data_IF_554140448945
#
_entry.id   IF_554140448945
#
_cell.length_a   1.000
_cell.length_b   1.000
_cell.length_c   1.000
_cell.angle_alpha   90.00
_cell.angle_beta   90.00
_cell.angle_gamma   90.00
#
_symmetry.space_group_name_H-M   'P 1'
#
loop_
_entity.id
_entity.type
_entity.pdbx_description
1 polymer ?
#
# COMPACT_ATOMS: atom_id res chain seq x y z
N UNK A 1 17.13 -33.85 45.65
CA UNK A 1 15.98 -35.04 45.78
C UNK A 1 16.32 -35.49 44.49
N UNK A 2 16.74 -36.66 43.97
CA UNK A 2 16.93 -37.11 43.04
C UNK A 2 15.75 -37.87 42.28
N UNK A 3 14.96 -37.57 41.04
CA UNK A 3 14.36 -38.92 40.74
C UNK A 3 14.53 -39.26 38.98
N UNK A 4 15.49 -39.81 38.68
CA UNK A 4 15.70 -40.28 37.46
C UNK A 4 14.61 -41.01 36.64
N UNK A 5 14.47 -40.83 35.04
CA UNK A 5 13.46 -41.89 34.25
C UNK A 5 14.07 -41.84 33.06
N UNK A 6 14.97 -42.94 33.01
CA UNK A 6 14.86 -43.66 31.51
C UNK A 6 14.20 -44.33 31.11
N UNK A 7 13.71 -44.31 29.37
CA UNK A 7 13.86 -45.88 29.20
C UNK A 7 13.58 -45.45 27.51
N UNK A 8 14.77 -46.37 27.03
CA UNK A 8 15.10 -46.93 26.06
C UNK A 8 14.21 -47.52 24.89
N UNK A 9 14.37 -47.44 23.95
CA UNK A 9 13.88 -48.57 23.02
C UNK A 9 14.75 -48.58 21.52
N UNK A 10 15.48 -49.07 21.33
CA UNK A 10 15.95 -49.42 20.06
C UNK A 10 14.83 -50.64 19.28
N UNK A 11 15.23 -50.12 17.80
CA UNK A 11 15.27 -51.37 16.71
C UNK A 11 15.06 -50.34 15.40
N UNK A 12 15.96 -50.59 15.24
CA UNK A 12 16.65 -50.66 13.04
C UNK A 12 15.75 -51.55 12.26
N UNK A 13 15.72 -51.74 11.22
CA UNK A 13 15.30 -52.35 10.22
C UNK A 13 14.82 -51.79 9.16
N UNK A 14 15.12 -51.91 7.21
CA UNK A 14 15.57 -52.44 6.80
C UNK A 14 15.28 -52.05 5.34
N UNK A 15 16.27 -52.03 4.89
CA UNK A 15 16.55 -51.61 2.86
C UNK A 15 15.81 -52.69 1.98
N UNK A 16 15.17 -51.97 0.72
CA UNK A 16 15.28 -52.51 0.00
C UNK A 16 14.76 -51.79 -1.42
N UNK A 17 15.85 -51.56 -2.70
CA UNK A 17 16.06 -51.32 -3.78
C UNK A 17 15.59 -52.01 -4.29
N UNK A 18 14.74 -51.70 -5.43
CA UNK A 18 14.92 -52.36 -7.03
C UNK A 18 14.54 -51.60 -7.84
N UNK A 19 15.07 -51.65 -9.04
CA UNK A 19 15.15 -50.53 -10.03
C UNK A 19 14.08 -51.67 -11.52
N UNK A 20 13.95 -50.82 -12.61
CA UNK A 20 13.04 -50.88 -13.33
C UNK A 20 12.39 -51.29 -14.30
N UNK A 21 11.47 -50.81 -15.13
CA UNK A 21 10.70 -51.58 -16.16
C UNK A 21 11.16 -51.24 -17.49
N UNK A 22 11.54 -51.38 -18.26
CA UNK A 22 12.19 -50.66 -19.54
C UNK A 22 11.04 -51.68 -21.04
N UNK A 23 9.86 -51.05 -21.97
CA UNK A 23 9.88 -51.87 -22.88
C UNK A 23 9.66 -50.19 -24.20
N UNK A 24 10.79 -50.65 -24.74
CA UNK A 24 10.68 -50.14 -26.35
C UNK A 24 9.82 -50.87 -27.58
N UNK A 25 9.82 -50.81 -28.44
CA UNK A 25 8.98 -50.91 -29.80
C UNK A 25 8.34 -50.14 -30.19
N UNK A 26 8.04 -49.75 -31.43
CA UNK A 26 8.55 -49.54 -32.61
C UNK A 26 8.21 -48.37 -33.32
N UNK A 27 8.77 -47.62 -34.50
CA UNK A 27 8.18 -46.87 -35.55
C UNK A 27 7.96 -47.03 -36.88
N UNK A 28 6.73 -47.04 -37.32
CA UNK A 28 6.84 -46.52 -39.14
C UNK A 28 5.45 -47.14 -39.42
N UNK A 29 4.96 -47.20 -41.15
CA UNK A 29 5.03 -46.11 -42.03
C UNK A 29 4.66 -45.01 -42.45
N UNK A 30 4.91 -44.39 -43.32
CA UNK A 30 4.73 -43.16 -44.31
C UNK A 30 2.72 -43.88 -45.04
N UNK A 31 2.11 -42.52 -44.68
CA UNK A 31 1.04 -42.94 -46.23
C UNK A 31 0.95 -41.34 -46.84
N UNK A 32 1.17 -41.16 -47.90
CA UNK A 32 0.86 -39.84 -49.16
C UNK A 32 0.17 -40.01 -49.84
N UNK A 33 0.09 -38.62 -50.58
CA UNK A 33 -1.24 -38.90 -51.45
C UNK A 33 -2.43 -38.52 -51.25
N UNK A 34 -3.08 -37.33 -51.66
CA UNK A 34 -3.10 -36.53 -52.65
C UNK A 34 -4.33 -35.53 -52.56
N UNK A 35 -3.59 -34.25 -53.56
CA UNK A 35 -4.31 -33.15 -53.60
C UNK A 35 -5.82 -32.69 -54.27
N UNK A 36 -6.51 -32.13 -54.03
CA UNK A 36 -7.58 -31.62 -55.24
C UNK A 36 -7.80 -30.28 -55.38
N UNK A 37 -8.13 -29.59 -56.33
CA UNK A 37 -7.81 -28.40 -57.18
C UNK A 37 -9.30 -27.65 -56.81
N UNK A 38 -8.95 -26.44 -56.72
CA UNK A 38 -9.96 -25.16 -56.97
C UNK A 38 -10.64 -24.98 -57.81
N UNK A 39 -12.11 -24.60 -58.18
CA UNK A 39 -13.02 -24.32 -59.13
C UNK A 39 -11.92 -22.33 -59.53
N UNK A 40 -12.73 -21.90 -61.15
CA UNK A 40 -12.04 -20.71 -61.11
C UNK A 40 -12.82 -19.67 -61.16
N UNK A 41 -12.37 -18.33 -61.32
CA UNK A 41 -13.14 -16.97 -61.57
C UNK A 41 -13.38 -16.64 -62.68
N UNK A 42 -14.80 -15.91 -62.95
CA UNK A 42 -15.07 -15.39 -64.46
C UNK A 42 -14.98 -14.10 -64.27
N UNK A 43 -14.86 -13.91 -65.73
CA UNK A 43 -14.46 -12.38 -66.35
C UNK A 43 -15.22 -10.74 -66.10
N UNK A 44 -14.69 -9.79 -65.89
CA UNK A 44 -15.14 -8.36 -66.07
C UNK A 44 -15.22 -8.04 -67.75
N UNK A 45 -16.00 -6.94 -67.88
CA UNK A 45 -15.82 -5.82 -68.69
C UNK A 45 -16.40 -4.56 -68.48
N UNK A 46 -16.37 -3.30 -68.83
CA UNK A 46 -15.45 -2.67 -69.39
C UNK A 46 -15.87 -1.56 -69.64
N UNK A 47 -14.70 -0.02 -69.49
CA UNK A 47 -15.16 0.88 -69.38
C UNK A 47 -16.09 1.96 -70.82
N UNK A 48 -16.68 2.48 -70.33
CA UNK A 48 -17.17 3.71 -71.66
C UNK A 48 -17.13 5.32 -70.96
N UNK A 49 -16.82 6.18 -71.53
CA UNK A 49 -16.94 7.82 -70.78
C UNK A 49 -17.84 8.71 -71.59
N UNK A 50 -18.07 9.41 -71.30
CA UNK A 50 -18.69 10.90 -71.99
C UNK A 50 -19.67 11.36 -71.05
N UNK A 51 -19.10 13.29 -71.35
CA UNK A 51 -19.52 14.42 -70.58
C UNK A 51 -20.96 14.74 -71.31
N UNK A 52 -21.90 15.60 -70.26
CA UNK A 52 -22.14 17.17 -70.74
C UNK A 52 -23.21 17.35 -69.59
N UNK A 53 -22.85 18.22 -69.12
CA UNK A 53 -23.65 19.32 -68.28
C UNK A 53 -24.37 20.62 -69.12
N UNK A 54 -25.25 20.67 -68.81
CA UNK A 54 -26.08 21.25 -67.73
C UNK A 54 -27.42 21.35 -67.64
N UNK A 55 -28.80 21.26 -66.92
CA UNK A 55 -30.06 22.61 -66.57
C UNK A 55 -30.28 21.86 -64.94
N UNK A 56 -29.62 22.73 -64.49
CA UNK A 56 -30.05 23.17 -62.74
C UNK A 56 -31.74 23.30 -62.73
N UNK A 57 -32.21 22.41 -61.77
CA UNK A 57 -33.43 23.00 -60.39
C UNK A 57 -33.75 21.90 -60.45
N UNK A 58 -34.07 20.98 -60.50
CA UNK A 58 -34.68 19.67 -60.02
C UNK A 58 -33.78 18.42 -59.76
N UNK A 59 -32.17 18.56 -59.78
CA UNK A 59 -31.39 17.47 -59.09
C UNK A 59 -31.13 17.78 -58.01
N UNK A 60 -30.97 18.99 -57.03
CA UNK A 60 -30.50 19.09 -56.27
C UNK A 60 -31.37 18.69 -55.04
N UNK A 61 -33.20 18.05 -55.08
CA UNK A 61 -33.68 17.80 -53.88
C UNK A 61 -34.16 16.38 -53.85
N UNK A 62 -33.13 15.52 -55.08
CA UNK A 62 -33.43 14.17 -54.95
C UNK A 62 -31.87 13.32 -54.67
N UNK A 63 -30.70 13.95 -54.84
CA UNK A 63 -29.41 13.66 -54.31
C UNK A 63 -28.92 13.48 -52.54
N UNK A 64 -29.95 14.48 -52.04
CA UNK A 64 -29.43 14.52 -50.42
C UNK A 64 -30.02 12.93 -50.15
N UNK A 65 -30.78 11.77 -50.44
CA UNK A 65 -31.01 10.46 -49.62
C UNK A 65 -30.00 9.41 -49.96
N UNK A 66 -29.12 9.47 -51.07
CA UNK A 66 -28.36 7.99 -51.58
C UNK A 66 -26.90 8.76 -51.78
N UNK A 67 -26.09 9.07 -50.54
CA UNK A 67 -24.88 9.06 -51.32
C UNK A 67 -24.03 8.56 -50.05
N UNK A 68 -23.37 7.67 -50.04
CA UNK A 68 -22.20 7.14 -48.90
C UNK A 68 -20.98 7.66 -49.52
N UNK A 69 -20.21 8.73 -48.57
CA UNK A 69 -18.41 8.35 -48.47
C UNK A 69 -17.90 7.76 -47.63
N UNK A 70 -17.48 6.96 -47.97
CA UNK A 70 -15.87 6.52 -48.01
C UNK A 70 -14.67 7.20 -46.74
N UNK A 71 -14.60 6.45 -45.68
CA UNK A 71 -13.37 6.08 -45.39
C UNK A 71 -12.03 7.79 -45.05
N UNK A 72 -12.50 8.73 -44.58
CA UNK A 72 -11.51 9.22 -44.20
C UNK A 72 -11.51 9.98 -42.57
N UNK A 73 -10.63 8.70 -41.81
CA UNK A 73 -9.95 8.78 -40.47
C UNK A 73 -10.48 9.80 -39.55
N UNK A 74 -11.61 9.30 -38.59
CA UNK A 74 -12.11 9.83 -37.43
C UNK A 74 -10.80 9.96 -36.75
N UNK A 75 -9.75 11.11 -37.08
CA UNK A 75 -8.86 11.40 -35.95
C UNK A 75 -9.39 11.76 -34.85
N UNK A 76 -9.48 11.38 -33.95
CA UNK A 76 -9.47 11.78 -32.22
C UNK A 76 -9.13 13.07 -32.77
N UNK A 77 -9.60 14.03 -32.91
CA UNK A 77 -8.33 15.40 -32.45
C UNK A 77 -8.52 15.05 -31.08
N UNK A 78 -7.05 15.32 -30.81
CA UNK A 78 -6.68 15.32 -30.01
C UNK A 78 -6.41 15.97 -28.85
N UNK A 79 -7.78 15.26 -27.90
CA UNK A 79 -8.22 16.31 -26.74
C UNK A 79 -7.24 16.02 -25.88
N UNK A 80 -6.53 17.02 -25.49
CA UNK A 80 -5.25 17.16 -24.57
C UNK A 80 -5.39 16.33 -23.62
N UNK A 81 -4.94 15.14 -23.18
CA UNK A 81 -4.49 14.44 -22.06
C UNK A 81 -4.47 14.61 -21.22
N UNK A 82 -5.38 15.20 -20.31
CA UNK A 82 -5.38 16.12 -18.91
C UNK A 82 -5.30 14.39 -18.65
N UNK A 83 -4.10 14.24 -17.65
CA UNK A 83 -3.67 13.57 -16.72
C UNK A 83 -4.45 12.13 -16.88
N UNK A 84 -3.41 11.05 -17.49
CA UNK A 84 -3.10 9.47 -17.13
C UNK A 84 -4.09 9.20 -15.95
N UNK A 85 -5.25 8.51 -16.16
CA UNK A 85 -6.09 7.59 -15.06
C UNK A 85 -5.41 7.58 -13.75
N UNK A 86 -5.87 8.90 -12.74
CA UNK A 86 -4.98 8.21 -11.22
C UNK A 86 -6.04 8.05 -10.38
N UNK A 87 -5.65 6.90 -9.92
CA UNK A 87 -6.89 6.51 -8.68
C UNK A 87 -7.15 7.53 -7.52
N UNK A 88 -8.11 8.03 -7.89
CA UNK A 88 -8.65 9.67 -7.04
C UNK A 88 -9.02 8.60 -5.36
N UNK A 89 -9.46 7.09 -5.63
CA UNK A 89 -9.77 6.68 -4.92
C UNK A 89 -8.58 6.08 -4.01
N UNK A 90 -7.88 6.16 -4.54
CA UNK A 90 -6.22 5.67 -3.78
C UNK A 90 -5.60 6.82 -2.72
N UNK A 91 -6.17 7.40 -3.77
CA UNK A 91 -4.61 9.11 -3.24
C UNK A 91 -6.04 9.33 -1.74
N UNK A 92 -7.39 8.99 -1.68
CA UNK A 92 -8.00 9.65 -0.87
C UNK A 92 -8.04 8.63 0.22
N UNK A 93 -8.04 7.22 0.19
CA UNK A 93 -7.60 6.54 1.23
C UNK A 93 -6.39 6.54 2.16
N UNK A 94 -5.29 6.33 1.43
CA UNK A 94 -3.90 7.37 1.69
C UNK A 94 -4.33 8.58 2.63
N UNK A 95 -4.59 9.56 2.05
CA UNK A 95 -5.05 10.51 2.81
C UNK A 95 -6.07 10.21 4.10
N UNK A 96 -6.77 9.76 4.05
CA UNK A 96 -7.66 9.29 5.30
C UNK A 96 -6.63 8.49 6.51
N UNK A 97 -6.19 7.22 5.86
CA UNK A 97 -5.33 6.63 7.03
C UNK A 97 -4.35 7.61 7.38
N UNK A 98 -3.43 8.75 7.25
CA UNK A 98 -2.53 9.68 7.74
C UNK A 98 -3.02 10.43 8.54
N UNK A 99 -4.87 10.99 8.09
CA UNK A 99 -5.11 11.74 9.29
C UNK A 99 -5.89 10.56 10.34
N UNK A 100 -5.92 9.38 10.71
CA UNK A 100 -6.09 8.40 11.86
C UNK A 100 -4.76 8.26 12.25
N UNK A 101 -3.72 8.02 11.80
CA UNK A 101 -2.60 7.77 11.99
C UNK A 101 -2.20 9.32 13.09
N UNK A 102 -1.98 10.19 12.60
CA UNK A 102 -1.97 11.37 12.96
C UNK A 102 -2.87 11.53 14.71
N UNK A 103 -3.99 11.19 14.27
CA UNK A 103 -5.00 11.39 15.41
C UNK A 103 -4.97 10.38 16.38
N UNK A 104 -4.70 9.27 16.03
CA UNK A 104 -4.92 7.70 17.26
C UNK A 104 -3.23 7.79 17.69
N UNK A 105 -2.48 8.85 17.57
CA UNK A 105 -1.35 9.18 18.18
C UNK A 105 -1.18 10.58 19.41
N UNK A 106 -2.64 11.09 19.46
CA UNK A 106 -3.20 11.80 20.14
C UNK A 106 -3.89 11.34 21.72
N UNK A 107 -3.25 10.92 22.45
CA UNK A 107 -4.25 10.53 23.58
C UNK A 107 -5.30 10.80 24.05
N UNK A 108 -5.43 12.07 23.99
CA UNK A 108 -6.73 12.61 24.56
C UNK A 108 -7.67 13.34 23.66
N UNK A 109 -6.93 12.80 21.90
CA UNK A 109 -8.51 12.82 20.99
C UNK A 109 -9.55 12.18 21.32
N UNK A 110 -10.53 12.76 20.65
CA UNK A 110 -11.55 12.51 20.52
C UNK A 110 -12.52 11.60 19.36
N UNK A 111 -11.71 12.20 18.09
CA UNK A 111 -11.87 11.88 16.85
C UNK A 111 -11.49 10.28 16.98
N UNK A 112 -9.99 9.78 17.49
CA UNK A 112 -9.64 8.93 17.73
C UNK A 112 -10.53 7.78 18.18
N UNK A 113 -11.56 8.40 19.25
CA UNK A 113 -12.55 7.37 19.75
C UNK A 113 -13.47 6.94 18.35
N UNK A 114 -13.47 7.36 17.55
CA UNK A 114 -13.70 7.11 16.30
C UNK A 114 -13.08 6.47 14.85
N UNK A 115 -12.08 5.78 15.10
CA UNK A 115 -11.19 5.44 14.36
C UNK A 115 -11.13 3.80 14.39
N UNK A 116 -10.65 3.17 13.39
CA UNK A 116 -9.95 1.64 13.45
C UNK A 116 -9.76 0.99 15.04
N UNK A 117 -8.61 1.88 15.58
CA UNK A 117 -8.17 1.24 16.43
C UNK A 117 -9.29 0.69 18.04
N UNK A 118 -9.89 1.90 18.10
CA UNK A 118 -11.26 1.59 18.80
C UNK A 118 -11.88 0.67 18.99
N UNK A 119 -12.67 0.67 17.49
CA UNK A 119 -13.70 -0.63 17.54
C UNK A 119 -12.83 -2.17 16.72
N UNK A 120 -11.95 -1.71 15.94
CA UNK A 120 -11.41 -2.79 15.67
C UNK A 120 -9.93 -3.50 16.22
N UNK A 121 -9.67 -5.58 16.25
CA UNK A 121 -8.64 -5.29 16.39
C UNK A 121 -7.28 -4.86 15.31
N UNK A 122 -7.40 -4.59 14.52
CA UNK A 122 -6.84 -3.66 13.29
C UNK A 122 -6.48 -2.16 13.42
N UNK A 123 -5.79 -1.45 13.33
CA UNK A 123 -5.55 -0.42 13.37
C UNK A 123 -5.32 0.82 12.06
N UNK A 124 -5.45 1.70 12.07
CA UNK A 124 -4.40 2.73 10.65
C UNK A 124 -3.52 2.21 9.69
N UNK A 125 -2.39 1.65 10.70
CA UNK A 125 -1.19 0.37 10.10
C UNK A 125 -1.24 -0.38 9.18
N UNK A 126 -2.41 -1.15 9.27
CA UNK A 126 -2.96 -2.59 8.62
C UNK A 126 -3.21 -1.81 7.18
N UNK A 127 -4.03 -0.97 7.36
CA UNK A 127 -4.52 -0.22 6.50
C UNK A 127 -3.51 0.91 4.82
N UNK A 128 -2.42 1.27 5.94
CA UNK A 128 -1.47 1.94 5.33
C UNK A 128 -0.42 1.04 4.69
N UNK A 129 -0.07 -0.45 5.29
CA UNK A 129 0.66 -0.97 4.87
C UNK A 129 0.26 -1.76 3.65
N UNK A 130 -1.26 -2.07 3.65
CA UNK A 130 -1.80 -2.81 2.31
C UNK A 130 -1.52 -1.48 1.25
N UNK A 131 -2.22 -1.10 1.58
CA UNK A 131 -2.41 0.48 0.29
C UNK A 131 -0.70 1.24 0.08
N UNK A 132 0.11 1.04 0.65
CA UNK A 132 1.58 1.02 0.55
C UNK A 132 1.85 -0.54 -0.91
N UNK A 133 1.85 -1.51 -0.25
CA UNK A 133 1.40 -2.46 -1.25
C UNK A 133 0.90 -2.79 -2.44
N UNK A 134 -0.25 -2.22 -2.48
CA UNK A 134 -1.00 -1.54 -3.57
C UNK A 134 -0.84 -0.91 -4.62
N UNK A 135 -0.21 0.76 -4.03
CA UNK A 135 0.34 1.53 -4.57
C UNK A 135 1.44 1.18 -5.13
N UNK A 136 2.46 1.22 -4.24
CA UNK A 136 3.31 0.55 -5.10
C UNK A 136 2.95 -0.58 -6.44
N UNK A 137 2.54 -1.70 -6.50
CA UNK A 137 2.14 -2.71 -7.44
C UNK A 137 1.81 -1.35 -8.84
N UNK A 138 0.74 -0.23 -8.55
CA UNK A 138 0.26 0.44 -9.57
C UNK A 138 1.58 1.23 -10.32
N UNK A 139 2.26 1.36 -9.08
CA UNK A 139 3.49 2.77 -9.45
C UNK A 139 4.44 1.50 -10.56
N UNK A 140 4.57 0.41 -10.40
CA UNK A 140 5.23 -0.22 -10.88
C UNK A 140 5.14 -0.96 -12.04
N UNK A 141 3.72 -1.19 -12.19
CA UNK A 141 2.73 -1.62 -13.43
C UNK A 141 3.04 -0.31 -14.70
N UNK A 142 2.75 0.67 -14.16
CA UNK A 142 2.82 2.47 -14.32
C UNK A 142 4.19 2.68 -15.70
N UNK A 143 5.16 1.77 -14.57
CA UNK A 143 6.15 2.46 -14.73
C UNK A 143 7.03 1.13 -16.02
N UNK A 144 6.39 0.13 -15.54
CA UNK A 144 6.78 -0.77 -16.73
C UNK A 144 6.53 -1.38 -17.96
N UNK A 145 5.13 -0.25 -18.32
CA UNK A 145 4.38 -0.16 -19.42
C UNK A 145 5.20 0.91 -20.01
N UNK A 146 6.02 1.75 -19.81
CA UNK A 146 6.24 3.53 -19.90
C UNK A 146 8.14 2.94 -20.26
N UNK A 147 8.53 2.25 -19.52
CA UNK A 147 10.13 2.07 -19.44
C UNK A 147 10.37 0.37 -19.22
N UNK A 148 12.04 0.53 -19.48
CA UNK A 148 12.15 -1.12 -18.93
C UNK A 148 11.76 -1.37 -17.50
N UNK A 149 11.94 -2.91 -17.50
CA UNK A 149 12.30 -2.97 -16.49
C UNK A 149 13.26 -2.92 -15.29
N UNK A 150 13.95 -3.05 -15.99
CA UNK A 150 15.42 -2.59 -15.34
C UNK A 150 15.54 -0.80 -14.40
N UNK A 151 14.66 -0.14 -15.03
CA UNK A 151 14.23 1.39 -14.99
C UNK A 151 13.47 1.61 -13.35
N UNK A 152 12.24 0.31 -13.74
CA UNK A 152 11.42 0.05 -12.69
C UNK A 152 12.73 -0.12 -11.23
N UNK A 153 13.00 -1.08 -11.29
CA UNK A 153 13.95 -1.58 -10.29
C UNK A 153 14.48 -0.87 -9.67
N UNK A 154 15.29 0.02 -10.74
CA UNK A 154 16.52 1.07 -10.25
C UNK A 154 15.28 2.28 -9.39
N UNK A 155 14.21 2.48 -9.65
CA UNK A 155 12.86 3.84 -9.04
C UNK A 155 13.09 3.01 -8.03
N UNK A 156 12.91 1.82 -7.44
CA UNK A 156 12.83 1.27 -6.05
C UNK A 156 13.53 1.16 -5.22
N UNK A 157 14.75 0.91 -5.69
CA UNK A 157 15.92 1.23 -4.78
C UNK A 157 16.14 2.72 -4.57
N UNK A 158 16.37 3.69 -5.43
CA UNK A 158 15.94 5.52 -4.84
C UNK A 158 14.84 5.40 -3.87
N UNK A 159 13.79 4.84 -4.06
CA UNK A 159 12.26 4.99 -2.88
C UNK A 159 12.87 4.29 -1.43
N UNK A 160 13.91 3.16 -1.57
CA UNK A 160 13.87 2.83 -0.58
C UNK A 160 15.15 3.53 0.03
N UNK A 161 15.75 4.11 -0.18
CA UNK A 161 16.98 5.42 0.27
C UNK A 161 16.20 6.63 0.30
N UNK A 162 14.99 6.79 -0.14
CA UNK A 162 14.04 7.90 0.42
C UNK A 162 13.29 7.46 1.78
N UNK A 163 13.13 6.01 1.71
CA UNK A 163 12.38 6.25 3.15
C UNK A 163 13.21 6.05 4.08
N UNK A 164 14.37 5.72 3.99
CA UNK A 164 15.64 5.85 4.85
C UNK A 164 15.76 7.02 5.20
N UNK A 165 16.17 8.00 4.26
CA UNK A 165 16.55 9.64 4.80
C UNK A 165 14.98 9.96 5.27
N UNK A 166 13.68 9.91 4.78
CA UNK A 166 12.78 10.34 5.89
C UNK A 166 12.91 9.64 7.20
N UNK A 167 13.28 7.97 7.60
CA UNK A 167 13.52 7.81 9.32
C UNK A 167 14.46 8.71 9.78
N UNK A 168 15.61 8.71 8.75
CA UNK A 168 16.70 9.92 9.72
C UNK A 168 16.30 11.09 10.29
N UNK A 169 15.32 11.55 9.37
CA UNK A 169 15.02 13.01 9.70
C UNK A 169 13.82 13.27 11.06
N UNK A 170 12.77 12.20 10.24
CA UNK A 170 12.07 11.87 11.77
C UNK A 170 12.68 11.77 12.99
N UNK A 171 13.47 10.66 12.96
CA UNK A 171 14.64 10.36 14.39
C UNK A 171 14.89 11.61 14.79
N UNK A 172 15.32 12.59 13.79
CA UNK A 172 16.27 13.55 14.48
C UNK A 172 14.98 15.00 14.93
N UNK A 173 13.72 14.97 14.24
CA UNK A 173 12.83 15.69 14.46
C UNK A 173 12.48 15.44 15.70
N UNK A 174 11.82 14.11 15.86
CA UNK A 174 11.48 13.90 17.71
C UNK A 174 12.33 14.23 18.68
N UNK A 175 13.58 13.99 18.55
CA UNK A 175 15.01 13.99 19.18
C UNK A 175 14.83 15.65 19.96
N UNK A 176 14.61 16.60 18.52
CA UNK A 176 14.68 17.86 18.61
C UNK A 176 13.47 18.43 19.53
N UNK A 177 12.21 17.59 18.90
CA UNK A 177 10.77 18.16 19.68
C UNK A 177 10.73 18.19 20.81
N UNK A 178 11.26 16.83 21.41
CA UNK A 178 11.28 15.99 22.92
C UNK A 178 12.28 16.90 23.54
N UNK A 179 13.54 17.57 23.20
CA UNK A 179 14.41 18.54 23.73
C UNK A 179 13.51 20.07 23.83
N UNK A 180 13.11 20.79 22.83
CA UNK A 180 11.99 21.72 22.97
C UNK A 180 11.34 21.56 24.07
N UNK A 181 10.62 20.87 23.95
CA UNK A 181 9.62 20.49 24.83
C UNK A 181 10.19 20.09 26.36
N UNK A 182 11.48 19.46 26.57
CA UNK A 182 11.67 19.13 27.86
C UNK A 182 12.43 20.61 28.67
N UNK A 183 13.01 21.36 27.94
CA UNK A 183 13.52 22.88 27.83
C UNK A 183 12.40 23.86 28.44
N UNK A 184 10.76 23.10 27.81
CA UNK A 184 9.76 24.00 28.51
C UNK A 184 9.19 23.39 29.27
N UNK A 185 9.93 22.64 30.17
CA UNK A 185 9.12 21.65 31.15
C UNK A 185 8.11 21.00 31.40
N UNK A 186 7.64 20.42 29.71
CA UNK A 186 6.73 19.66 29.18
C UNK A 186 7.06 18.05 29.34
N UNK A 187 6.42 17.67 30.06
CA UNK A 187 6.09 15.79 29.39
C UNK A 187 4.92 15.24 28.89
N UNK A 188 5.20 14.54 28.55
CA UNK A 188 4.36 13.59 28.07
C UNK A 188 4.51 11.95 27.00
N UNK A 189 3.94 11.35 27.32
CA UNK A 189 3.97 9.50 27.00
C UNK A 189 4.69 8.98 25.90
N UNK A 190 4.69 10.08 24.60
CA UNK A 190 5.20 9.77 23.57
C UNK A 190 6.39 10.81 23.40
N UNK A 191 7.21 10.92 24.44
CA UNK A 191 8.15 12.08 23.90
C UNK A 191 9.57 10.81 23.98
N UNK A 192 10.44 11.46 23.10
CA UNK A 192 11.83 10.55 22.97
C UNK A 192 12.86 10.93 24.08
N UNK A 193 12.19 11.12 25.33
CA UNK A 193 13.26 11.43 26.49
C UNK A 193 14.36 10.29 26.71
N UNK A 194 13.85 9.02 27.19
CA UNK A 194 15.16 8.24 26.77
C UNK A 194 16.00 7.86 25.86
N UNK A 195 15.77 8.29 24.84
CA UNK A 195 16.42 8.83 23.37
C UNK A 195 17.30 9.57 23.77
N UNK A 196 16.93 10.90 24.25
CA UNK A 196 17.13 12.28 24.62
C UNK A 196 18.17 12.22 25.59
N UNK A 197 18.06 11.59 26.42
CA UNK A 197 19.01 11.31 27.84
C UNK A 197 20.27 10.26 27.40
N UNK A 198 20.25 9.38 26.49
CA UNK A 198 20.92 8.56 25.92
C UNK A 198 22.46 9.15 24.61
N UNK A 199 21.53 10.08 24.41
CA UNK A 199 21.72 11.07 23.32
C UNK A 199 22.78 11.88 23.75
N UNK A 200 22.35 12.42 25.07
CA UNK A 200 23.31 13.28 25.73
C UNK A 200 24.46 12.76 26.62
N UNK A 201 24.45 11.31 26.84
CA UNK A 201 25.64 10.45 27.15
C UNK A 201 26.25 10.18 26.28
N UNK A 202 25.90 9.50 25.01
CA UNK A 202 26.46 8.32 24.47
C UNK A 202 25.99 8.89 23.12
N UNK A 203 26.70 10.13 22.29
CA UNK A 203 25.63 10.52 20.98
C UNK A 203 26.58 9.55 20.14
N UNK A 204 27.44 9.14 20.12
CA UNK A 204 28.36 8.22 18.88
C UNK A 204 27.62 6.88 18.36
N UNK A 205 27.44 6.17 20.06
CA UNK A 205 26.67 5.26 20.27
C UNK A 205 25.24 5.30 19.27
N UNK A 206 23.97 6.15 20.10
CA UNK A 206 22.93 6.43 19.50
C UNK A 206 22.71 6.52 18.17
N UNK A 207 23.94 7.58 17.67
CA UNK A 207 23.46 7.93 15.89
C UNK A 207 23.97 6.43 15.00
N UNK A 208 24.68 6.23 15.48
CA UNK A 208 25.47 4.87 15.22
C UNK A 208 23.54 3.77 14.92
N UNK A 209 23.71 3.94 16.21
CA UNK A 209 22.47 2.64 16.50
C UNK A 209 20.92 3.19 15.74
N UNK A 210 20.77 4.73 15.51
CA UNK A 210 19.70 5.16 14.82
C UNK A 210 20.06 5.15 13.33
N UNK A 211 21.65 5.07 12.75
CA UNK A 211 21.95 4.61 11.90
C UNK A 211 21.63 3.08 10.83
N UNK A 212 22.25 2.38 11.72
CA UNK A 212 22.11 1.29 11.24
C UNK A 212 20.42 0.56 11.82
N UNK A 213 19.08 0.93 12.13
CA UNK A 213 17.85 0.44 12.55
C UNK A 213 17.87 -0.30 13.85
N UNK A 214 19.07 -0.17 14.39
CA UNK A 214 19.31 -0.72 15.61
C UNK A 214 18.14 -0.43 16.91
N UNK A 215 18.33 0.90 16.70
CA UNK A 215 17.24 2.27 17.80
C UNK A 215 16.38 2.85 16.89
N UNK A 216 14.78 2.58 17.10
CA UNK A 216 13.96 3.50 16.16
C UNK A 216 13.07 4.61 17.16
N UNK A 217 12.44 5.73 16.96
CA UNK A 217 11.84 6.19 17.79
C UNK A 217 9.96 5.67 17.34
N UNK A 218 9.52 5.91 17.98
CA UNK A 218 8.24 4.76 18.28
C UNK A 218 7.70 5.36 16.93
N UNK A 219 7.23 6.53 17.13
CA UNK A 219 6.11 6.95 15.95
C UNK A 219 7.09 7.25 14.23
N UNK A 220 8.49 6.94 14.38
CA UNK A 220 9.18 6.77 13.26
C UNK A 220 9.33 5.02 12.62
N UNK A 221 9.03 4.06 13.76
CA UNK A 221 9.85 2.88 13.54
C UNK A 221 8.90 1.78 12.13
N UNK A 222 7.39 2.61 11.83
CA UNK A 222 7.15 1.80 10.37
C UNK A 222 8.03 1.93 9.67
N UNK A 223 9.14 3.15 9.30
CA UNK A 223 9.45 4.03 7.94
C UNK A 223 10.48 2.37 7.89
N UNK A 224 11.49 2.03 8.96
CA UNK A 224 12.69 0.94 8.37
C UNK A 224 11.69 -0.30 7.89
N UNK A 225 10.86 -0.77 8.40
CA UNK A 225 10.54 -2.20 7.37
C UNK A 225 10.24 -1.10 6.10
N UNK A 226 9.11 -0.31 5.87
CA UNK A 226 9.22 0.17 4.30
C UNK A 226 10.13 0.21 3.19
N UNK A 227 11.28 0.53 3.93
CA UNK A 227 12.67 0.86 3.53
C UNK A 227 12.95 -0.69 2.80
N UNK A 228 12.79 -1.97 3.68
CA UNK A 228 12.98 -3.12 3.93
C UNK A 228 11.86 -3.57 2.40
N UNK A 229 10.79 -3.51 2.52
CA UNK A 229 9.53 -3.52 1.71
C UNK A 229 10.19 -2.96 0.26
N UNK A 230 10.18 -1.69 -0.03
CA UNK A 230 10.33 -0.86 -1.12
C UNK A 230 11.90 -1.38 -1.63
N UNK A 231 12.91 -2.15 -1.11
CA UNK A 231 14.46 -3.00 -1.63
C UNK A 231 13.46 -4.02 -1.98
N UNK A 232 12.78 -4.66 -1.63
CA UNK A 232 12.29 -6.33 -1.73
C UNK A 232 11.54 -6.04 -2.84
N UNK A 233 10.51 -4.92 -3.45
CA UNK A 233 9.89 -4.70 -4.73
C UNK A 233 10.51 -5.44 -5.64
N UNK A 234 11.24 -4.99 -6.59
CA UNK A 234 11.94 -5.75 -7.48
C UNK A 234 11.77 -7.51 -7.54
N UNK A 235 11.93 -8.09 -6.71
CA UNK A 235 11.69 -9.58 -6.56
C UNK A 235 10.33 -9.90 -6.26
N UNK A 236 9.72 -9.26 -5.31
CA UNK A 236 8.13 -9.32 -5.14
C UNK A 236 7.57 -9.29 -6.25
N UNK A 237 7.19 -7.97 -7.36
CA UNK A 237 6.21 -7.42 -8.01
C UNK A 237 6.46 -8.42 -9.56
N UNK A 238 7.38 -8.96 -9.59
CA UNK A 238 7.70 -9.76 -10.95
C UNK A 238 7.28 -11.15 -10.49
N UNK A 239 7.32 -11.86 -9.13
CA UNK A 239 6.47 -12.70 -8.86
C UNK A 239 5.35 -12.97 -8.66
N UNK A 240 4.56 -11.63 -7.74
CA UNK A 240 3.30 -11.15 -7.78
C UNK A 240 2.57 -11.26 -9.69
N UNK A 241 3.11 -11.02 -10.14
CA UNK A 241 2.63 -11.14 -11.68
C UNK A 241 2.27 -12.57 -12.36
N UNK A 242 3.90 -13.27 -12.19
CA UNK A 242 3.90 -14.87 -12.88
C UNK A 242 3.03 -15.90 -12.15
N UNK A 243 3.70 -15.64 -10.82
CA UNK A 243 3.31 -16.73 -9.39
C UNK A 243 2.23 -15.98 -8.64
N UNK A 244 1.21 -15.66 -8.56
CA UNK A 244 1.02 -14.75 -7.47
C UNK A 244 0.58 -15.75 -5.36
N UNK A 245 0.27 -17.30 -6.38
CA UNK A 245 -0.14 -18.23 -5.71
C UNK A 245 0.85 -18.61 -4.72
N UNK A 246 2.42 -18.48 -5.20
CA UNK A 246 4.00 -18.92 -4.79
C UNK A 246 4.36 -17.72 -3.43
N UNK A 247 4.15 -17.05 -4.34
CA UNK A 247 4.28 -15.43 -3.60
C UNK A 247 3.71 -15.56 -2.12
N UNK A 248 2.23 -15.73 -2.23
CA UNK A 248 1.21 -15.63 -1.14
C UNK A 248 1.53 -16.86 0.26
N UNK A 249 1.94 -17.94 -0.62
CA UNK A 249 2.37 -19.26 0.26
C UNK A 249 3.60 -19.19 1.11
N UNK A 250 4.94 -18.23 0.11
CA UNK A 250 5.95 -17.88 0.58
C UNK A 250 5.74 -16.61 1.73
N UNK A 251 5.25 -15.49 1.18
CA UNK A 251 4.47 -14.80 2.72
C UNK A 251 3.88 -15.31 3.85
N UNK A 252 3.51 -16.39 3.40
CA UNK A 252 2.57 -16.66 4.56
C UNK A 252 3.49 -17.82 5.49
N UNK A 253 4.39 -18.68 4.67
CA UNK A 253 5.46 -18.99 5.62
C UNK A 253 6.51 -18.01 6.16
N UNK A 254 6.76 -16.70 5.35
CA UNK A 254 7.81 -16.22 6.39
C UNK A 254 6.69 -15.69 7.62
N UNK A 255 5.75 -15.64 7.45
CA UNK A 255 4.54 -14.54 9.08
C UNK A 255 4.58 -15.66 9.79
N UNK A 256 4.65 -17.30 9.38
CA UNK A 256 4.22 -18.24 10.74
C UNK A 256 5.38 -18.21 11.57
N UNK A 257 6.66 -17.96 10.86
CA UNK A 257 8.05 -18.14 11.42
C UNK A 257 8.39 -16.70 12.01
N UNK A 258 7.78 -15.88 12.04
CA UNK A 258 8.23 -14.41 11.77
C UNK A 258 8.33 -14.21 13.53
N UNK A 259 8.09 -14.68 14.67
CA UNK A 259 8.43 -14.59 15.89
C UNK A 259 9.95 -14.74 16.16
N UNK A 260 10.16 -16.38 15.60
CA UNK A 260 11.41 -16.50 15.86
C UNK A 260 12.82 -16.37 15.09
N UNK A 261 12.12 -15.20 13.73
CA UNK A 261 13.07 -14.65 12.80
C UNK A 261 13.60 -13.41 14.06
N UNK A 262 12.65 -12.71 14.90
CA UNK A 262 12.63 -11.38 15.00
C UNK A 262 14.18 -11.33 15.85
N UNK A 263 14.59 -11.82 16.57
CA UNK A 263 15.82 -12.04 17.28
C UNK A 263 16.78 -11.60 16.48
N UNK A 264 16.82 -11.61 15.30
CA UNK A 264 18.01 -12.08 14.46
C UNK A 264 17.94 -10.39 13.50
N UNK A 265 17.07 -9.71 14.34
CA UNK A 265 17.19 -7.98 13.26
C UNK A 265 18.00 -7.53 14.27
N UNK A 266 18.95 -6.40 13.77
CA UNK A 266 19.57 -5.65 14.63
C UNK A 266 19.07 -4.95 15.59
N UNK A 267 19.50 -4.96 16.73
CA UNK A 267 18.27 -4.41 18.04
C UNK A 267 19.69 -3.81 18.98
N UNK A 268 19.23 -2.60 19.47
CA UNK A 268 19.78 -2.30 20.37
C UNK A 268 19.83 -2.63 21.70
N UNK A 269 20.71 -2.51 23.03
CA UNK A 269 19.76 -3.22 24.21
C UNK A 269 18.65 -3.12 25.00
N UNK A 270 18.26 -1.92 24.84
CA UNK A 270 17.00 -1.60 25.29
C UNK A 270 15.76 -0.97 24.35
N UNK A 271 16.09 -1.51 23.31
CA UNK A 271 15.51 -1.51 21.75
C UNK A 271 14.50 -2.66 21.84
N UNK A 272 13.63 -2.32 20.82
CA UNK A 272 12.70 -3.32 19.94
C UNK A 272 12.15 -2.65 18.57
N UNK A 273 11.76 -3.76 18.08
CA UNK A 273 10.88 -3.33 16.47
C UNK A 273 9.63 -3.54 17.12
N UNK A 274 8.88 -2.10 16.83
CA UNK A 274 7.71 -2.40 16.93
C UNK A 274 6.88 -2.67 15.66
N UNK A 275 7.47 -3.26 14.30
CA UNK A 275 7.23 -3.45 13.40
C UNK A 275 7.78 -5.14 13.04
N UNK A 276 7.21 -6.24 13.56
CA UNK A 276 7.99 -7.32 12.61
C UNK A 276 8.33 -6.92 11.13
N UNK A 277 9.23 -6.85 10.50
CA UNK A 277 9.49 -6.98 8.95
C UNK A 277 8.86 -8.09 8.07
N UNK A 278 9.07 -9.14 9.09
CA UNK A 278 9.23 -10.76 8.64
C UNK A 278 7.55 -11.25 8.93
N UNK A 279 6.74 -10.36 9.82
CA UNK A 279 5.39 -10.59 10.37
C UNK A 279 4.56 -9.66 8.76
N UNK A 280 5.04 -8.56 8.78
CA UNK A 280 4.07 -7.47 8.43
C UNK A 280 4.52 -7.43 6.87
N UNK A 281 5.53 -7.75 6.21
CA UNK A 281 5.35 -8.32 5.02
C UNK A 281 4.18 -8.97 4.25
N UNK A 282 3.29 -9.75 4.85
CA UNK A 282 2.15 -10.02 4.98
C UNK A 282 0.76 -9.18 4.25
N UNK A 283 0.40 -8.17 5.09
CA UNK A 283 -0.16 -6.95 4.59
C UNK A 283 0.31 -6.47 2.98
N UNK A 284 1.85 -6.12 3.05
CA UNK A 284 2.21 -5.35 2.24
C UNK A 284 1.89 -6.36 0.77
N UNK A 285 2.55 -7.85 0.76
CA UNK A 285 2.12 -8.70 -0.32
C UNK A 285 0.76 -8.82 -0.46
N UNK A 286 -0.38 -8.86 0.45
CA UNK A 286 -1.94 -8.85 0.04
C UNK A 286 -2.09 -7.60 -0.61
N UNK A 287 -1.97 -7.01 -0.36
CA UNK A 287 -1.94 -5.12 -0.69
C UNK A 287 -1.30 -5.50 -2.53
N UNK A 288 -0.37 -5.99 -3.18
CA UNK A 288 0.31 -6.27 -3.84
C UNK A 288 -0.43 -7.17 -5.09
N UNK A 289 -1.12 -8.46 -4.32
CA UNK A 289 -1.91 -9.29 -4.76
C UNK A 289 -2.86 -8.89 -5.08
N UNK A 290 -3.87 -7.83 -4.03
CA UNK A 290 -5.15 -7.55 -4.66
C UNK A 290 -4.93 -6.18 -5.38
N UNK A 291 -4.05 -5.69 -6.03
CA UNK A 291 -4.07 -4.73 -7.33
C UNK A 291 -3.48 -5.19 -8.65
N UNK A 292 -2.33 -6.62 -8.35
CA UNK A 292 -2.23 -7.45 -9.49
C UNK A 292 -3.44 -8.02 -10.10
N UNK A 293 -3.98 -8.99 -9.24
CA UNK A 293 -5.03 -10.27 -9.86
C UNK A 293 -5.99 -9.69 -9.28
N UNK A 294 -6.84 -9.64 -9.88
CA UNK A 294 -8.31 -9.56 -10.10
C UNK A 294 -9.53 -10.72 -8.87
N UNK A 295 -8.77 -10.84 -7.72
CA UNK A 295 -9.07 -11.65 -6.62
C UNK A 295 -11.06 -11.25 -6.04
N UNK A 296 -11.02 -9.79 -5.74
CA UNK A 296 -12.04 -9.57 -5.35
C UNK A 296 -12.76 -9.54 -6.14
N UNK A 297 -12.61 -9.21 -7.85
CA UNK A 297 -13.69 -9.46 -8.62
C UNK A 297 -14.59 -10.59 -8.83
N UNK A 298 -13.39 -11.70 -8.91
CA UNK A 298 -13.83 -12.97 -8.66
C UNK A 298 -14.87 -13.66 -7.61
N UNK A 299 -14.09 -13.43 -6.81
CA UNK A 299 -14.84 -13.59 -4.82
C UNK A 299 -16.42 -12.78 -4.86
N UNK A 300 -16.57 -11.78 -5.97
CA UNK A 300 -17.56 -10.73 -5.23
C UNK A 300 -18.99 -11.03 -6.60
N UNK A 301 -18.17 -11.36 -7.84
CA UNK A 301 -19.09 -12.60 -8.70
C UNK A 301 -19.80 -13.56 -8.71
N UNK A 302 -18.77 -14.57 -8.10
CA UNK A 302 -19.07 -15.85 -7.12
C UNK A 302 -20.88 -15.79 -6.93
N UNK A 303 -21.31 -16.60 -7.07
CA UNK A 303 -22.84 -16.97 -6.61
C UNK A 303 -23.13 -16.99 -5.44
N UNK A 304 -22.18 -16.82 -4.56
CA UNK A 304 -22.55 -17.26 -2.83
C UNK A 304 -21.87 -15.80 -2.27
N UNK A 305 -20.99 -14.08 -3.33
CA UNK A 305 -20.36 -13.53 -2.66
C UNK A 305 -21.19 -12.62 -1.58
N UNK A 306 -22.47 -12.88 -1.54
CA UNK A 306 -23.07 -12.30 -0.48
C UNK A 306 -22.72 -12.93 0.81
N UNK A 307 -22.22 -14.28 1.06
CA UNK A 307 -22.18 -14.59 2.15
C UNK A 307 -20.86 -13.75 2.93
N UNK A 308 -20.03 -13.82 1.94
CA UNK A 308 -18.65 -13.37 2.08
C UNK A 308 -18.84 -11.90 2.73
N UNK A 309 -19.88 -11.29 2.87
CA UNK A 309 -20.27 -9.50 3.35
C UNK A 309 -21.05 -9.82 4.58
N UNK A 310 -21.63 -10.93 4.34
CA UNK A 310 -22.46 -11.63 5.63
C UNK A 310 -21.08 -12.06 7.06
N UNK A 311 -19.77 -12.88 6.38
CA UNK A 311 -18.78 -13.52 7.31
C UNK A 311 -17.79 -11.86 7.98
N UNK A 312 -17.91 -10.86 6.80
CA UNK A 312 -17.22 -9.70 6.87
C UNK A 312 -17.54 -9.07 8.10
N UNK A 313 -19.32 -8.80 8.13
CA UNK A 313 -19.76 -8.00 9.04
C UNK A 313 -19.45 -8.15 10.33
N UNK A 314 -20.11 -10.03 10.00
CA UNK A 314 -19.98 -10.70 11.31
C UNK A 314 -18.40 -10.71 12.60
N UNK A 315 -17.58 -10.63 11.64
CA UNK A 315 -16.58 -10.25 12.17
C UNK A 315 -15.72 -9.21 12.58
N UNK A 316 -16.41 -7.80 11.80
CA UNK A 316 -16.56 -6.33 12.44
C UNK A 316 -17.21 -6.40 13.94
N UNK A 317 -18.56 -7.01 13.95
CA UNK A 317 -19.67 -6.84 14.80
C UNK A 317 -18.65 -7.38 16.26
N UNK A 318 -17.73 -9.03 15.74
CA UNK A 318 -17.43 -9.65 16.94
C UNK A 318 -16.05 -9.03 17.14
N UNK A 319 -15.52 -8.18 16.69
CA UNK A 319 -14.09 -7.55 17.05
C UNK A 319 -14.96 -6.11 17.93
N UNK A 320 -15.51 -5.86 17.23
CA UNK A 320 -16.43 -4.37 17.92
C UNK A 320 -16.50 -4.52 19.43
N UNK A 321 -17.76 -5.48 19.51
CA UNK A 321 -17.72 -6.33 20.70
C UNK A 321 -16.60 -6.59 22.06
N UNK A 322 -15.69 -7.25 21.29
CA UNK A 322 -14.71 -7.61 22.01
C UNK A 322 -13.90 -6.49 22.67
N UNK A 323 -13.85 -5.68 21.55
CA UNK A 323 -12.84 -3.72 21.75
C UNK A 323 -14.15 -3.02 22.95
N UNK A 324 -15.51 -3.34 22.69
CA UNK A 324 -15.87 -2.10 23.34
C UNK A 324 -16.31 -2.54 24.30
N UNK A 325 -16.46 -4.09 25.23
CA UNK A 325 -16.79 -4.39 25.89
C UNK A 325 -16.51 -6.00 26.88
N UNK A 326 -15.70 -6.07 26.17
CA UNK A 326 -14.60 -7.36 26.65
C UNK A 326 -13.05 -7.09 27.16
N UNK A 327 -12.69 -6.13 26.31
CA UNK A 327 -11.36 -5.80 26.91
C UNK A 327 -11.21 -4.72 27.95
N UNK A 328 -10.89 -5.20 28.85
CA UNK A 328 -10.58 -4.53 30.34
C UNK A 328 -9.26 -3.64 30.79
N UNK A 329 -8.23 -3.69 29.66
CA UNK A 329 -6.59 -3.47 29.59
C UNK A 329 -6.11 -3.87 28.07
N UNK A 330 -4.79 -2.51 28.06
CA UNK A 330 -3.92 -2.86 27.26
C UNK A 330 -3.94 -4.51 26.51
N UNK A 331 -4.25 -4.86 25.27
CA UNK A 331 -3.82 -5.93 24.51
C UNK A 331 -2.11 -6.31 24.51
N UNK A 332 -1.86 -7.12 24.81
CA UNK A 332 -0.44 -7.65 24.07
C UNK A 332 0.38 -7.28 23.06
N UNK A 333 1.68 -6.36 23.27
CA UNK A 333 2.05 -5.18 21.98
C UNK A 333 2.30 -6.45 20.90
N UNK A 334 2.84 -7.49 21.54
CA UNK A 334 3.22 -8.69 20.62
C UNK A 334 2.28 -9.00 19.43
N UNK A 335 0.88 -8.94 19.93
CA UNK A 335 0.00 -8.97 18.81
C UNK A 335 -0.19 -7.96 17.60
N UNK A 336 0.23 -6.98 17.60
CA UNK A 336 0.57 -5.93 16.76
C UNK A 336 1.89 -6.31 16.10
N UNK A 337 2.97 -6.09 16.91
CA UNK A 337 4.52 -6.31 16.64
C UNK A 337 4.23 -7.57 15.59
N UNK A 338 4.08 -8.56 15.96
CA UNK A 338 3.99 -9.61 15.01
C UNK A 338 3.02 -9.93 14.16
N UNK A 339 1.65 -8.85 13.98
CA UNK A 339 0.77 -9.04 13.17
C UNK A 339 -0.20 -10.10 13.32
N UNK A 340 -0.20 -9.96 14.47
CA UNK A 340 -1.52 -11.85 14.98
C UNK A 340 -2.55 -11.98 13.87
N UNK A 341 -2.84 -13.31 13.70
CA UNK A 341 -3.82 -13.38 12.37
C UNK A 341 -5.49 -13.23 12.91
N UNK A 342 -5.75 -12.74 13.95
CA UNK A 342 -6.64 -11.65 14.74
C UNK A 342 -6.65 -10.47 13.96
N UNK A 343 -6.17 -9.87 13.98
CA UNK A 343 -5.69 -8.34 12.96
C UNK A 343 -5.87 -8.40 11.67
N UNK A 344 -5.28 -9.61 11.23
CA UNK A 344 -4.65 -10.00 9.79
C UNK A 344 -6.41 -10.38 8.98
N UNK A 345 -6.98 -10.86 9.73
CA UNK A 345 -8.45 -11.75 9.44
C UNK A 345 -9.95 -10.34 9.47
N UNK A 346 -9.30 -9.79 10.77
CA UNK A 346 -10.14 -8.08 10.88
C UNK A 346 -9.74 -7.28 10.00
N UNK A 347 -9.13 -7.07 9.40
CA UNK A 347 -8.70 -6.01 8.54
C UNK A 347 -8.96 -6.72 7.21
N UNK A 348 -8.99 -8.27 6.49
CA UNK A 348 -9.76 -8.67 5.72
C UNK A 348 -11.02 -8.15 5.65
N UNK A 349 -11.36 -8.77 6.70
CA UNK A 349 -13.01 -8.56 6.92
C UNK A 349 -13.70 -6.78 6.71
N UNK A 350 -12.64 -5.96 6.94
CA UNK A 350 -12.90 -4.25 6.75
C UNK A 350 -12.65 -3.94 5.37
N UNK A 351 -11.72 -4.52 4.75
CA UNK A 351 -11.03 -4.36 3.24
C UNK A 351 -11.99 -4.45 2.54
N UNK A 352 -12.97 -5.93 2.26
CA UNK A 352 -14.17 -6.65 1.92
C UNK A 352 -14.78 -5.46 1.55
N UNK A 353 -15.64 -5.13 2.59
CA UNK A 353 -16.57 -3.58 2.63
C UNK A 353 -16.23 -2.61 2.33
N UNK A 354 -14.92 -2.28 2.02
CA UNK A 354 -13.92 -0.91 2.06
C UNK A 354 -14.07 -1.34 0.06
N UNK A 355 -13.43 -2.32 -0.10
CA UNK A 355 -14.22 -2.84 -1.94
C UNK A 355 -15.21 -2.96 -2.45
N UNK A 356 -16.39 -3.16 -1.74
CA UNK A 356 -17.34 -2.99 -1.90
C UNK A 356 -18.04 -1.72 -1.94
N UNK A 357 -17.50 -0.63 -1.09
CA UNK A 357 -17.99 0.64 -1.37
C UNK A 357 -17.27 1.61 -2.10
N UNK A 358 -15.99 1.60 -2.83
CA UNK A 358 -15.64 1.40 -4.00
C UNK A 358 -15.98 0.79 -5.01
N UNK A 359 -16.68 -0.60 -4.92
CA UNK A 359 -17.17 -0.98 -6.05
C UNK A 359 -18.56 -0.30 -6.94
N UNK A 360 -19.37 0.23 -5.71
CA UNK A 360 -20.52 0.98 -5.72
C UNK A 360 -20.08 2.23 -5.62
N UNK A 361 -18.97 2.60 -5.88
CA UNK A 361 -19.29 4.67 -6.19
C UNK A 361 -19.54 5.12 -5.26
N UNK A 362 -19.30 4.99 -4.01
CA UNK A 362 -19.53 5.90 -2.99
C UNK A 362 -18.06 6.21 -2.45
N UNK A 363 -17.04 5.86 -2.45
CA UNK A 363 -15.77 5.97 -2.13
C UNK A 363 -15.10 6.86 -3.25
N UNK A 364 -15.57 7.06 -4.55
CA UNK A 364 -14.82 7.75 -5.42
C UNK A 364 -15.78 9.42 -4.99
N UNK A 365 -17.33 8.87 -4.97
CA UNK A 365 -18.13 10.51 -4.69
C UNK A 365 -17.53 10.71 -3.50
N UNK A 366 -17.09 10.48 -2.35
CA UNK A 366 -15.92 10.96 -1.58
C UNK A 366 -15.30 11.55 -1.76
N UNK A 367 -14.34 11.02 -2.36
CA UNK A 367 -13.00 11.20 -2.76
C UNK A 367 -13.34 12.65 -3.52
N UNK A 368 -14.14 12.82 -4.13
CA UNK A 368 -14.61 14.08 -5.04
C UNK A 368 -15.11 15.34 -3.73
N UNK A 369 -16.07 14.96 -3.23
CA UNK A 369 -16.38 15.92 -2.31
C UNK A 369 -15.21 16.08 -1.21
N UNK A 370 -14.63 15.16 -1.00
CA UNK A 370 -13.01 15.84 0.26
C UNK A 370 -11.69 15.79 -0.97
N UNK A 371 -11.58 16.42 -1.77
CA UNK A 371 -9.89 16.54 -2.38
C UNK A 371 -8.67 16.93 -1.87
N UNK A 372 -8.95 17.40 -0.54
CA UNK A 372 -8.14 18.11 0.30
C UNK A 372 -7.50 16.77 1.39
N UNK A 373 -8.27 15.36 1.42
CA UNK A 373 -8.20 14.55 2.00
C UNK A 373 -6.89 13.41 0.88
N UNK A 374 -7.36 13.97 -0.26
CA UNK A 374 -6.95 13.32 -1.34
C UNK A 374 -5.35 13.94 -1.82
N UNK A 375 -5.17 15.60 -1.55
CA UNK A 375 -3.89 15.95 -1.62
C UNK A 375 -3.49 15.42 -0.11
N UNK A 376 -3.50 15.59 0.62
CA UNK A 376 -2.95 14.71 1.90
C UNK A 376 -2.17 13.30 1.43
N UNK A 377 -2.84 12.62 1.10
CA UNK A 377 -2.49 11.19 0.41
C UNK A 377 -1.88 11.19 -0.55
N UNK A 378 -1.71 12.07 -2.24
CA UNK A 378 -0.67 12.54 -2.61
C UNK A 378 0.91 12.88 -2.39
N UNK A 379 0.89 13.24 -1.29
CA UNK A 379 2.05 13.80 -0.52
C UNK A 379 2.52 12.83 0.64
N UNK A 380 2.27 11.61 0.79
CA UNK A 380 2.07 10.63 1.97
C UNK A 380 3.32 10.72 2.60
N UNK A 381 4.17 10.86 2.04
CA UNK A 381 5.76 10.44 2.89
C UNK A 381 5.93 12.42 3.83
N UNK A 382 5.56 13.44 2.72
CA UNK A 382 5.75 14.41 3.92
C UNK A 382 4.68 14.62 5.01
N UNK A 383 3.67 14.68 4.50
CA UNK A 383 2.47 13.99 5.22
C UNK A 383 3.01 13.56 6.67
N UNK A 384 3.28 12.34 6.25
CA UNK A 384 3.66 11.10 7.64
C UNK A 384 4.82 12.07 8.41
N UNK A 385 5.87 11.97 7.94
CA UNK A 385 7.09 12.95 8.72
C UNK A 385 6.13 14.31 9.72
N UNK A 386 5.54 15.28 8.64
CA UNK A 386 5.10 16.34 9.43
C UNK A 386 4.10 15.71 9.93
N UNK A 387 3.49 14.63 10.29
CA UNK A 387 2.07 14.35 11.19
C UNK A 387 3.04 13.85 12.44
N UNK A 388 4.10 12.72 12.30
CA UNK A 388 4.73 12.71 13.52
C UNK A 388 5.14 13.73 14.45
N UNK A 389 5.39 14.97 13.76
CA UNK A 389 6.22 16.07 14.63
C UNK A 389 4.81 16.68 14.77
N UNK A 390 3.59 16.84 13.93
CA UNK A 390 2.19 17.50 14.74
C UNK A 390 1.44 16.69 15.78
N UNK A 391 1.51 15.65 15.80
CA UNK A 391 0.51 14.67 16.62
C UNK A 391 1.80 14.32 18.28
N UNK A 392 3.28 14.71 17.64
CA UNK A 392 3.63 14.85 19.20
C UNK A 392 3.83 16.10 19.82
N UNK A 393 3.86 16.98 19.24
CA UNK A 393 3.95 18.44 19.94
C UNK A 393 2.36 18.48 20.06
N UNK A 394 1.12 18.38 19.82
CA UNK A 394 -0.39 18.48 19.92
C UNK A 394 -0.75 17.45 20.97
N UNK A 395 -0.23 16.19 20.92
CA UNK A 395 0.13 15.36 22.27
C UNK A 395 0.48 15.80 23.61
N UNK A 396 1.52 16.17 23.53
CA UNK A 396 2.45 16.64 24.68
C UNK A 396 2.05 18.15 25.37
N UNK A 397 1.50 19.16 24.33
CA UNK A 397 0.57 20.25 24.60
C UNK A 397 -0.82 20.03 25.85
N UNK A 398 -1.47 18.67 25.28
CA UNK A 398 -2.99 18.61 25.25
C UNK A 398 -2.61 17.91 26.89
N UNK A 399 -1.89 16.81 26.55
CA UNK A 399 -1.23 16.05 27.97
C UNK A 399 -1.11 17.18 29.05
N UNK A 400 0.17 17.91 29.07
CA UNK A 400 0.31 19.03 30.11
C UNK A 400 -1.21 19.94 30.34
N UNK A 401 -1.92 20.15 29.74
CA UNK A 401 -2.70 21.15 29.43
C UNK A 401 -3.93 20.70 30.69
N UNK A 402 -4.05 19.22 30.50
CA UNK A 402 -5.12 18.43 31.00
C UNK A 402 -4.93 17.56 32.08
N UNK A 403 -3.90 17.54 32.81
CA UNK A 403 -2.85 16.68 33.40
C UNK A 403 -2.81 14.98 32.97
N UNK A 404 -3.27 14.80 31.50
CA UNK A 404 -3.21 13.44 31.28
C UNK A 404 -5.40 13.38 30.89
N UNK A 405 -6.00 13.82 31.44
CA UNK A 405 -7.25 13.39 32.20
C UNK A 405 -8.24 13.58 30.43
N UNK A 406 -9.05 12.99 30.65
CA UNK A 406 -10.00 13.24 29.28
C UNK A 406 -11.07 14.87 29.35
N UNK A 407 -10.56 15.19 28.29
CA UNK A 407 -11.27 16.83 28.01
C UNK A 407 -12.19 17.10 26.59
N UNK A 408 -13.17 16.70 26.95
CA UNK A 408 -13.66 16.84 25.40
C UNK A 408 -13.49 17.76 24.62
N UNK A 409 -13.94 19.20 25.19
CA UNK A 409 -13.58 20.31 24.21
C UNK A 409 -12.31 20.63 24.02
N UNK A 410 -11.28 20.21 24.85
CA UNK A 410 -9.96 20.37 24.65
C UNK A 410 -9.36 19.08 23.38
N UNK A 411 -9.90 18.38 23.70
CA UNK A 411 -9.59 16.79 22.62
C UNK A 411 -9.88 17.47 21.28
N UNK A 412 -11.02 18.20 21.20
CA UNK A 412 -11.65 18.26 20.05
C UNK A 412 -11.20 19.54 19.25
N UNK A 413 -10.41 20.59 19.64
CA UNK A 413 -9.17 21.72 19.53
C UNK A 413 -8.24 21.01 18.91
N UNK A 414 -7.47 19.77 19.80
CA UNK A 414 -6.34 19.36 19.01
C UNK A 414 -6.47 18.43 17.80
N UNK A 415 -7.98 17.82 17.65
CA UNK A 415 -7.95 17.04 16.60
C UNK A 415 -8.45 17.87 15.69
N UNK A 416 -8.64 18.96 15.87
CA UNK A 416 -8.99 20.56 14.70
C UNK A 416 -7.49 21.12 14.31
N UNK A 417 -6.66 21.05 15.38
CA UNK A 417 -5.50 21.63 15.28
C UNK A 417 -4.51 20.66 14.48
N UNK A 418 -4.55 19.36 14.86
CA UNK A 418 -3.95 18.48 14.35
C UNK A 418 -4.22 18.27 12.69
N UNK A 419 -5.18 18.03 12.49
CA UNK A 419 -6.14 17.90 10.70
C UNK A 419 -5.78 19.27 9.88
N UNK A 420 -6.01 20.23 10.80
CA UNK A 420 -5.59 21.64 10.18
C UNK A 420 -4.51 22.16 9.65
N UNK A 421 -3.41 21.48 10.80
CA UNK A 421 -1.71 21.97 10.12
C UNK A 421 -1.35 20.61 9.42
N UNK A 422 -1.95 19.37 9.28
CA UNK A 422 -1.74 18.36 8.70
C UNK A 422 -1.99 19.30 7.12
N UNK A 423 -3.25 19.33 6.73
CA UNK A 423 -3.52 20.17 5.64
C UNK A 423 -2.43 20.75 5.38
N UNK A 424 -2.87 21.83 6.39
CA UNK A 424 -1.85 22.94 5.80
C UNK A 424 -0.47 22.74 4.84
N UNK A 425 0.17 21.84 5.53
CA UNK A 425 1.67 21.44 5.35
C UNK A 425 1.03 20.70 3.93
N UNK A 426 0.21 20.21 3.60
CA UNK A 426 0.44 19.32 2.14
C UNK A 426 -0.23 20.38 1.06
N UNK A 427 -1.04 21.78 1.60
CA UNK A 427 -1.20 22.59 0.99
C UNK A 427 0.34 23.57 0.18
N UNK A 428 1.26 24.11 1.73
CA UNK A 428 2.20 25.09 0.69
C UNK A 428 3.31 24.26 0.48
N UNK A 429 3.35 22.98 0.46
CA UNK A 429 4.19 22.14 -0.26
C UNK A 429 3.80 22.46 -2.02
N UNK A 430 2.78 22.47 -2.32
CA UNK A 430 2.37 22.59 -3.64
C UNK A 430 3.31 23.96 -4.56
N UNK A 431 2.88 25.04 -3.96
CA UNK A 431 3.81 26.55 -4.42
C UNK A 431 5.06 26.47 -4.53
N UNK A 432 5.87 25.86 -3.06
CA UNK A 432 7.17 25.49 -2.94
C UNK A 432 7.78 25.03 -4.40
N UNK A 433 7.64 23.67 -4.09
CA UNK A 433 7.85 22.97 -5.45
C UNK A 433 8.14 23.32 -6.79
N UNK A 434 6.84 24.23 -7.02
CA UNK A 434 6.64 25.10 -8.41
C UNK A 434 7.72 26.02 -8.80
N UNK A 435 7.88 26.44 -7.65
CA UNK A 435 9.14 27.94 -7.48
C UNK A 435 10.26 27.10 -7.88
N UNK A 436 10.61 26.12 -6.88
CA UNK A 436 11.93 25.60 -6.74
C UNK A 436 12.40 24.52 -8.12
N UNK A 437 11.39 24.54 -8.64
CA UNK A 437 11.66 23.90 -10.44
C UNK A 437 11.81 25.20 -11.11
N UNK A 438 11.07 26.71 -11.21
CA UNK A 438 11.25 27.25 -12.16
C UNK A 438 12.27 27.76 -11.91
N UNK A 439 13.19 28.04 -10.65
CA UNK A 439 14.32 28.40 -10.50
C UNK A 439 15.55 27.35 -11.27
N UNK A 440 15.68 26.35 -10.65
CA UNK A 440 16.57 25.34 -11.48
C UNK A 440 16.26 25.11 -12.52
N UNK A 441 15.26 25.42 -13.48
CA UNK A 441 14.90 25.77 -14.71
C UNK A 441 15.72 26.85 -15.39
N UNK A 442 15.64 28.58 -14.56
CA UNK A 442 16.58 29.09 -15.03
C UNK A 442 17.75 29.48 -14.77
N UNK A 443 18.28 28.24 -14.68
CA UNK A 443 20.29 28.12 -14.14
C UNK A 443 20.76 27.16 -14.77
N UNK A 444 20.32 26.53 -16.09
CA UNK A 444 20.87 25.69 -16.80
C UNK A 444 22.01 26.65 -17.68
N UNK A 445 22.86 26.17 -17.27
CA UNK A 445 24.28 27.26 -18.82
C UNK A 445 23.29 27.49 -20.61
N UNK A 446 23.36 28.69 -20.30
CA UNK A 446 22.99 29.18 -22.15
C UNK A 446 24.19 28.82 -22.54
#
# INVERSE_FOLDING_TARGET
MSVHMRSCGDSTFGSYAAKPHRNRHEPTPCYRAKALPRPPQGPRPAQQSQSNTPNSSLTELALRVTRAPSWEAFSPKKRMQTSKNRLIELDFFRGLVLIFIVVDHIGGSILSRATLHAYALCDAAEVFVFLGGFATATAYASLAKRHTEADARNRFFKRSLELYRAFLITAVLMLLVSAVMSAFSIDAPNMATTDLDDMMDTPTAVLRDILLFRRQPYLASVLPMYAFFAFAVPAILPLARSKPWLLLAGSLAVWSIAPSLLPHLPVAEDAQWDFNPFAWQLMFVLGVIAQTQPVYQRASAHRHGWLLTVLACGIIAAAAWFKLFVEVGPLDSSLKQNLSWLRAVNFLAIAWLVANMVRIGWARALAQRLPWVGLVGRKGLLCFVAGTVISLVVDSLLYTATDGYLNIPLGLVADAVAIGSLFAVAKVSVPISRVLTLRLRGSGPA
#
